data_IF_474210467429
#
_entry.id   IF_474210467429
#
_cell.length_a   1.000
_cell.length_b   1.000
_cell.length_c   1.000
_cell.angle_alpha   90.00
_cell.angle_beta   90.00
_cell.angle_gamma   90.00
#
_symmetry.space_group_name_H-M   'P 1'
#
loop_
_entity.id
_entity.type
_entity.pdbx_description
1 polymer ?
#
# COMPACT_ATOMS: atom_id res chain seq x y z
N UNK A 1 -8.16 32.18 -11.55
CA UNK A 1 -6.95 32.11 -10.98
C UNK A 1 -7.55 31.84 -9.49
N UNK A 2 -8.02 30.90 -8.61
CA UNK A 2 -8.34 30.63 -7.40
C UNK A 2 -8.41 28.99 -6.95
N UNK A 3 -8.14 28.18 -7.78
CA UNK A 3 -8.33 27.03 -7.58
C UNK A 3 -7.27 26.26 -6.70
N UNK A 4 -5.54 27.20 -6.74
CA UNK A 4 -4.79 25.64 -6.54
C UNK A 4 -4.46 25.94 -4.99
N UNK A 5 -4.94 27.25 -4.73
CA UNK A 5 -5.01 27.61 -3.17
C UNK A 5 -5.79 26.68 -2.46
N UNK A 6 -6.91 26.38 -3.13
CA UNK A 6 -7.85 25.53 -2.09
C UNK A 6 -7.69 24.05 -2.57
N UNK A 7 -7.25 23.74 -3.51
CA UNK A 7 -6.51 22.46 -3.78
C UNK A 7 -5.10 22.20 -2.81
N UNK A 8 -4.21 22.91 -2.59
CA UNK A 8 -3.42 23.17 -1.79
C UNK A 8 -3.83 22.59 -0.31
N UNK A 9 -4.75 23.60 0.18
CA UNK A 9 -5.24 23.77 1.56
C UNK A 9 -5.98 22.28 2.03
N UNK A 10 -6.93 21.92 0.95
CA UNK A 10 -7.28 20.62 0.97
C UNK A 10 -6.43 19.21 0.94
N UNK A 11 -5.40 19.17 0.27
CA UNK A 11 -4.63 18.43 0.33
C UNK A 11 -3.73 18.28 1.97
N UNK A 12 -3.73 19.51 2.79
CA UNK A 12 -2.85 19.76 3.76
C UNK A 12 -3.72 19.19 4.93
N UNK A 13 -5.35 19.65 4.77
CA UNK A 13 -6.32 19.50 5.89
C UNK A 13 -6.36 17.61 6.23
N UNK A 14 -6.86 16.71 4.38
CA UNK A 14 -6.45 15.60 4.34
C UNK A 14 -5.10 14.68 5.18
N UNK A 15 -3.81 15.28 4.74
CA UNK A 15 -2.76 14.97 5.60
C UNK A 15 -2.99 14.80 6.57
N UNK A 16 -3.55 16.63 7.37
CA UNK A 16 -2.96 16.06 9.19
C UNK A 16 -4.08 15.32 9.70
N UNK A 17 -5.17 15.26 8.95
CA UNK A 17 -6.89 14.56 9.16
C UNK A 17 -6.10 12.61 9.52
N UNK A 18 -5.38 12.42 8.21
CA UNK A 18 -4.64 11.07 8.04
C UNK A 18 -3.66 10.54 9.49
N UNK A 19 -2.41 11.41 9.20
CA UNK A 19 -1.39 11.67 10.10
C UNK A 19 -2.38 11.89 11.99
N UNK A 20 -3.49 12.52 12.43
CA UNK A 20 -3.96 12.40 13.31
C UNK A 20 -4.43 11.13 13.70
N UNK A 21 -5.35 10.62 12.85
CA UNK A 21 -5.72 9.27 13.15
C UNK A 21 -4.95 8.07 13.33
N UNK A 22 -3.31 7.97 12.38
CA UNK A 22 -2.65 7.22 12.67
C UNK A 22 -1.74 7.68 13.49
N UNK A 23 -1.26 8.89 14.13
CA UNK A 23 -1.19 8.73 15.10
C UNK A 23 -1.68 8.35 16.61
N UNK A 24 -3.20 8.60 16.70
CA UNK A 24 -3.96 7.93 17.41
C UNK A 24 -4.21 6.48 17.34
N UNK A 25 -3.81 5.97 15.71
CA UNK A 25 -3.78 4.47 15.87
C UNK A 25 -2.45 3.80 17.05
N UNK A 26 -1.07 4.60 16.16
CA UNK A 26 0.16 4.38 16.70
C UNK A 26 0.08 4.49 18.13
N UNK A 27 -0.21 5.43 18.75
CA UNK A 27 -0.52 5.77 20.37
C UNK A 27 -1.09 4.84 21.09
N UNK A 28 -2.78 4.03 20.71
CA UNK A 28 -3.29 3.28 21.30
C UNK A 28 -2.33 2.11 21.03
N UNK A 29 -1.77 1.84 20.05
CA UNK A 29 -1.10 0.26 19.39
C UNK A 29 0.29 0.14 20.37
N UNK A 30 0.58 1.58 20.78
CA UNK A 30 1.97 1.48 21.40
C UNK A 30 3.37 1.35 20.69
N UNK A 31 3.52 2.27 19.69
CA UNK A 31 4.83 2.23 19.11
C UNK A 31 5.40 3.88 18.84
N UNK A 32 6.48 4.14 19.18
CA UNK A 32 7.46 5.16 19.01
C UNK A 32 8.62 4.52 18.05
N UNK A 33 9.09 5.94 17.50
CA UNK A 33 10.55 5.65 16.41
C UNK A 33 11.53 5.63 17.21
N UNK A 34 12.85 5.50 16.22
CA UNK A 34 14.23 5.30 16.35
C UNK A 34 15.08 5.38 15.14
N UNK A 35 15.67 6.76 15.14
CA UNK A 35 16.78 6.48 13.80
C UNK A 35 18.05 6.27 14.51
N UNK A 36 18.73 5.14 13.56
CA UNK A 36 19.89 4.74 13.64
C UNK A 36 20.93 5.68 12.85
N UNK A 37 21.99 5.23 13.58
CA UNK A 37 22.83 6.68 13.17
C UNK A 37 23.80 6.07 11.84
N UNK A 38 23.62 5.44 11.25
CA UNK A 38 23.44 5.11 9.37
C UNK A 38 22.09 5.68 8.90
N UNK A 39 21.51 6.56 9.42
CA UNK A 39 20.54 7.52 8.70
C UNK A 39 18.93 5.86 8.60
N UNK A 40 19.54 4.89 8.92
CA UNK A 40 18.52 3.80 8.61
C UNK A 40 17.59 4.03 9.91
N UNK A 41 16.00 4.07 9.68
CA UNK A 41 14.84 4.31 10.68
C UNK A 41 14.36 2.64 10.51
N UNK A 42 14.31 2.40 12.15
CA UNK A 42 13.30 1.28 11.74
C UNK A 42 11.98 1.50 13.37
N UNK A 43 11.06 0.73 12.75
CA UNK A 43 9.94 1.00 13.69
C UNK A 43 10.57 0.03 15.43
N UNK A 44 9.77 1.40 16.32
CA UNK A 44 10.00 0.79 17.88
C UNK A 44 8.77 0.46 18.45
N UNK A 45 8.42 -0.31 19.49
CA UNK A 45 7.44 -0.39 20.19
C UNK A 45 7.77 0.84 21.28
N UNK A 46 6.55 1.71 21.29
CA UNK A 46 6.39 2.74 22.19
C UNK A 46 6.62 2.37 23.53
N UNK A 47 6.03 1.13 24.30
CA UNK A 47 5.73 0.94 25.42
C UNK A 47 7.04 0.52 26.13
N UNK A 48 8.02 -0.10 25.24
CA UNK A 48 9.06 -1.37 25.24
C UNK A 48 10.26 -0.72 24.65
N UNK A 49 10.18 0.18 23.77
CA UNK A 49 11.35 0.67 23.01
C UNK A 49 12.58 -0.54 21.98
N UNK A 50 11.70 -1.41 21.77
CA UNK A 50 12.44 -2.61 20.99
C UNK A 50 11.81 -2.54 19.14
N UNK A 51 12.79 -2.67 18.73
CA UNK A 51 12.65 -2.66 17.32
C UNK A 51 11.26 -3.72 17.29
N UNK A 52 10.65 -3.53 15.82
CA UNK A 52 9.65 -3.89 15.30
C UNK A 52 9.97 -5.16 14.21
N UNK A 53 9.88 -6.74 14.62
CA UNK A 53 10.03 -7.57 13.78
C UNK A 53 9.41 -7.01 12.35
N UNK A 54 10.09 -7.44 11.32
CA UNK A 54 9.97 -7.29 9.95
C UNK A 54 8.27 -8.41 9.94
N UNK A 55 8.00 -9.51 10.57
CA UNK A 55 7.03 -10.34 10.44
C UNK A 55 5.80 -9.23 10.79
N UNK A 56 6.02 -9.11 12.05
CA UNK A 56 5.06 -8.10 12.87
C UNK A 56 4.77 -6.42 11.53
N UNK A 57 5.50 -6.09 11.14
CA UNK A 57 5.38 -5.28 9.49
C UNK A 57 4.41 -5.72 8.74
N UNK A 58 4.61 -6.70 8.21
CA UNK A 58 3.94 -7.39 7.43
C UNK A 58 2.63 -7.75 7.65
N UNK A 59 2.47 -8.53 9.19
CA UNK A 59 0.86 -8.62 9.54
C UNK A 59 0.60 -7.28 9.81
N UNK A 60 1.03 -6.50 10.04
CA UNK A 60 0.02 -5.05 9.82
C UNK A 60 -0.48 -4.49 8.92
N UNK A 61 0.61 -4.70 8.27
CA UNK A 61 0.67 -4.37 6.22
C UNK A 61 -0.90 -5.09 5.63
N UNK A 62 -0.71 -6.67 5.81
CA UNK A 62 -1.70 -7.50 5.44
C UNK A 62 -3.09 -7.36 5.87
N UNK A 63 -3.18 -6.86 7.24
CA UNK A 63 -4.58 -6.52 7.86
C UNK A 63 -4.79 -5.51 7.44
N UNK A 64 -4.18 -4.06 7.29
CA UNK A 64 -4.07 -2.84 6.59
C UNK A 64 -5.00 -3.02 5.25
N UNK A 65 -4.53 -3.54 4.39
CA UNK A 65 -4.60 -3.92 2.95
C UNK A 65 -6.32 -5.29 2.96
N UNK A 66 -6.10 -5.82 3.60
CA UNK A 66 -7.29 -6.46 3.82
C UNK A 66 -8.72 -5.57 4.15
N UNK A 67 -8.53 -5.04 5.33
CA UNK A 67 -9.32 -3.65 6.00
C UNK A 67 -9.88 -2.99 4.70
N UNK A 68 -9.05 -2.37 3.80
CA UNK A 68 -9.08 -1.55 2.68
C UNK A 68 -9.86 -1.79 1.64
N UNK A 69 -9.50 -3.49 1.35
CA UNK A 69 -10.13 -4.43 0.37
C UNK A 69 -11.89 -4.24 0.95
N UNK A 70 -11.58 -5.00 2.59
CA UNK A 70 -13.18 -5.06 2.39
C UNK A 70 -13.96 -4.15 2.28
N UNK A 71 -13.35 -2.57 2.41
CA UNK A 71 -13.83 -1.51 2.24
C UNK A 71 -14.88 -1.41 0.83
N UNK A 72 -13.55 -1.50 -0.23
CA UNK A 72 -14.29 -1.69 -1.68
C UNK A 72 -15.10 -2.42 -2.01
N UNK A 73 -14.84 -3.85 -1.63
CA UNK A 73 -15.97 -4.81 -1.53
C UNK A 73 -17.59 -4.04 -0.85
N UNK A 74 -17.60 -3.58 0.02
CA UNK A 74 -18.80 -3.32 0.40
C UNK A 74 -18.90 -1.90 -0.62
N UNK A 75 -18.26 -1.08 -0.95
CA UNK A 75 -18.96 0.29 -1.99
C UNK A 75 -19.12 -1.01 -3.45
N UNK A 76 -18.55 -2.33 -4.21
CA UNK A 76 -18.71 -2.56 -4.89
C UNK A 76 -20.18 -3.32 -4.72
N UNK A 77 -21.02 -3.98 -3.26
CA UNK A 77 -22.14 -4.39 -3.05
C UNK A 77 -22.98 -3.34 -2.52
N UNK A 78 -22.95 -2.17 -2.40
CA UNK A 78 -23.85 -1.22 -2.23
C UNK A 78 -23.79 -0.71 -3.92
N UNK A 79 -23.06 -0.57 -4.55
CA UNK A 79 -23.49 -0.10 -6.18
C UNK A 79 -23.96 -1.17 -6.74
N UNK A 80 -24.10 -2.32 -6.62
CA UNK A 80 -24.28 -3.38 -7.32
C UNK A 80 -26.23 -3.63 -6.28
N UNK A 81 -26.64 -3.65 -5.43
CA UNK A 81 -28.01 -3.30 -4.73
C UNK A 81 -28.40 -1.92 -5.53
N UNK A 82 -27.79 -1.08 -5.81
CA UNK A 82 -28.05 0.24 -6.51
C UNK A 82 -28.56 1.16 -5.21
N UNK A 83 -27.71 0.74 -4.43
CA UNK A 83 -27.78 1.47 -3.14
C UNK A 83 -27.04 3.18 -3.59
N UNK A 84 -25.26 3.48 -4.13
CA UNK A 84 -25.03 4.04 -4.95
C UNK A 84 -24.56 4.36 -6.75
N UNK A 85 -24.44 5.65 -7.17
CA UNK A 85 -24.33 5.91 -8.17
C UNK A 85 -22.64 5.43 -9.11
N UNK A 86 -22.55 4.76 -10.06
CA UNK A 86 -21.42 4.68 -10.76
C UNK A 86 -20.10 5.57 -10.47
N UNK A 87 -21.07 7.23 -10.66
CA UNK A 87 -19.80 8.10 -9.59
C UNK A 87 -19.85 8.33 -8.34
N UNK A 88 -20.74 8.00 -7.43
CA UNK A 88 -20.21 7.90 -6.06
C UNK A 88 -19.10 6.73 -5.74
N UNK A 89 -19.70 5.13 -6.78
CA UNK A 89 -18.62 4.67 -6.31
C UNK A 89 -17.33 4.85 -6.92
N UNK A 90 -16.89 5.38 -7.44
CA UNK A 90 -16.03 6.32 -8.10
C UNK A 90 -15.44 7.05 -7.47
N UNK A 91 -15.93 7.99 -6.66
CA UNK A 91 -15.05 8.44 -5.55
C UNK A 91 -14.68 8.01 -4.30
N UNK A 92 -15.40 7.32 -3.76
CA UNK A 92 -14.91 6.35 -2.99
C UNK A 92 -14.22 5.44 -2.86
N UNK A 93 -13.79 4.96 -4.42
CA UNK A 93 -12.70 3.94 -4.40
C UNK A 93 -11.26 5.01 -4.61
N UNK A 94 -11.50 6.01 -5.33
CA UNK A 94 -10.70 6.72 -4.82
C UNK A 94 -10.11 7.40 -4.03
N UNK A 95 -10.80 7.48 -2.76
CA UNK A 95 -10.32 7.70 -1.62
C UNK A 95 -9.73 5.99 -0.95
N UNK A 96 -10.34 5.02 -1.26
CA UNK A 96 -9.67 4.22 -0.59
C UNK A 96 -7.66 4.18 -1.68
N UNK A 97 -7.75 3.86 -2.73
CA UNK A 97 -6.48 3.93 -3.38
C UNK A 97 -5.63 5.25 -3.14
N UNK A 98 -6.08 6.32 -2.72
CA UNK A 98 -5.31 7.14 -2.37
C UNK A 98 -4.25 7.15 -0.57
N UNK A 99 -5.66 6.20 -0.01
CA UNK A 99 -5.40 6.22 1.18
C UNK A 99 -4.81 4.98 1.52
N UNK A 100 -4.30 3.79 0.72
CA UNK A 100 -4.09 2.47 0.24
C UNK A 100 -2.27 2.95 0.00
N UNK A 101 -2.10 3.48 -1.27
CA UNK A 101 -0.98 3.92 -1.19
C UNK A 101 -0.12 4.41 -0.69
N UNK A 102 -0.43 5.62 -0.35
CA UNK A 102 0.01 6.84 0.77
C UNK A 102 0.37 6.22 2.52
N UNK A 103 -0.37 5.14 2.81
CA UNK A 103 -0.43 4.81 4.07
C UNK A 103 0.74 3.67 4.18
N UNK A 104 0.93 3.36 2.81
CA UNK A 104 2.06 2.13 3.09
C UNK A 104 3.29 2.56 2.90
N UNK A 105 3.19 3.60 1.98
CA UNK A 105 4.31 4.05 1.55
C UNK A 105 5.05 4.84 3.21
N UNK A 106 4.40 5.64 3.87
CA UNK A 106 4.00 5.67 5.40
C UNK A 106 4.83 4.82 5.82
N UNK A 107 4.07 3.96 6.13
CA UNK A 107 4.58 2.55 6.84
C UNK A 107 5.91 2.09 6.54
N UNK A 108 6.03 2.06 5.11
CA UNK A 108 7.14 1.52 4.58
C UNK A 108 8.74 2.67 5.43
N UNK A 109 8.61 3.84 5.44
CA UNK A 109 9.19 4.69 5.99
C UNK A 109 8.77 5.44 7.60
N UNK A 110 8.16 4.05 8.09
CA UNK A 110 8.25 3.98 9.29
C UNK A 110 7.00 5.41 9.94
N UNK A 111 6.29 6.11 9.07
CA UNK A 111 5.48 7.09 9.79
C UNK A 111 5.43 8.10 8.76
N UNK A 112 4.04 9.11 8.51
CA UNK A 112 3.80 10.13 7.85
C UNK A 112 5.37 10.99 8.28
N UNK A 113 5.69 11.24 9.46
CA UNK A 113 6.79 12.10 9.92
C UNK A 113 7.73 12.03 8.92
N UNK A 114 8.03 11.11 8.34
CA UNK A 114 9.22 10.35 7.67
C UNK A 114 9.36 10.32 5.98
N UNK A 115 8.04 10.83 5.46
CA UNK A 115 7.99 11.29 3.92
C UNK A 115 8.54 12.26 3.66
N UNK A 116 9.48 11.98 2.58
CA UNK A 116 10.10 12.77 1.27
C UNK A 116 9.35 13.03 0.70
N UNK A 117 9.53 14.39 -0.07
CA UNK A 117 8.73 14.81 -1.20
C UNK A 117 9.04 13.88 -1.93
N UNK A 118 9.96 13.09 -2.36
CA UNK A 118 10.48 12.01 -3.38
C UNK A 118 9.19 11.09 -3.28
N UNK A 119 9.21 10.26 -1.81
CA UNK A 119 8.21 9.30 -2.29
C UNK A 119 6.58 9.95 -2.11
N UNK A 120 6.19 11.21 -1.57
CA UNK A 120 5.06 11.15 -1.93
C UNK A 120 4.51 11.49 -3.51
N UNK A 121 5.97 12.03 -4.09
CA UNK A 121 5.59 11.89 -5.75
C UNK A 121 5.41 10.80 -6.29
N UNK A 122 6.11 9.94 -5.86
CA UNK A 122 6.66 8.45 -6.30
C UNK A 122 5.26 7.85 -6.10
N UNK A 123 4.62 7.88 -4.60
CA UNK A 123 3.17 7.44 -4.36
C UNK A 123 1.98 8.16 -5.45
N UNK A 124 2.06 9.62 -5.27
CA UNK A 124 1.16 9.87 -6.01
C UNK A 124 1.80 9.48 -8.26
N UNK A 125 2.52 9.34 -8.28
CA UNK A 125 2.61 8.49 -9.59
C UNK A 125 1.73 7.47 -9.88
N UNK A 126 1.83 6.51 -8.83
CA UNK A 126 1.36 5.44 -8.32
C UNK A 126 -0.35 5.21 -8.26
N UNK A 127 -0.14 6.16 -8.13
CA UNK A 127 -2.14 6.82 -7.53
C UNK A 127 -2.84 7.26 -9.21
N UNK A 128 -1.98 7.88 -9.52
CA UNK A 128 -2.73 8.62 -10.94
C UNK A 128 -2.46 7.41 -12.06
N UNK A 129 -1.99 6.57 -11.60
CA UNK A 129 -2.20 5.23 -13.11
C UNK A 129 -3.39 4.14 -12.19
N UNK A 130 -3.24 4.04 -11.16
CA UNK A 130 -4.61 3.54 -10.37
C UNK A 130 -5.82 4.03 -10.77
N UNK A 131 -5.67 5.60 -10.89
CA UNK A 131 -7.25 6.33 -11.18
C UNK A 131 -7.15 6.08 -12.73
N UNK A 132 -6.15 5.63 -13.57
CA UNK A 132 -6.89 5.38 -15.23
C UNK A 132 -7.48 4.09 -15.07
N UNK A 133 -6.66 3.26 -14.92
CA UNK A 133 -7.41 1.74 -14.48
C UNK A 133 -8.82 2.11 -13.52
N UNK A 134 -8.98 2.42 -12.44
CA UNK A 134 -10.29 2.93 -11.91
C UNK A 134 -11.40 3.44 -12.77
N UNK A 135 -11.29 4.67 -13.72
CA UNK A 135 -11.78 4.97 -14.98
C UNK A 135 -12.54 4.28 -15.73
N UNK A 136 -11.51 3.59 -16.17
CA UNK A 136 -12.11 2.25 -17.45
C UNK A 136 -12.92 1.43 -16.45
N UNK A 137 -12.82 1.02 -15.54
CA UNK A 137 -13.58 -0.04 -14.83
C UNK A 137 -14.63 0.85 -14.54
N UNK A 138 -15.07 1.83 -14.37
CA UNK A 138 -15.80 2.51 -14.16
C UNK A 138 -16.99 2.97 -15.10
N UNK A 139 -16.60 2.89 -16.58
CA UNK A 139 -16.97 3.07 -17.35
C UNK A 139 -17.45 1.38 -18.08
N UNK A 140 -16.67 0.64 -17.33
CA UNK A 140 -17.17 -0.69 -17.87
C UNK A 140 -18.41 -0.97 -17.22
N UNK A 141 -18.62 -0.59 -16.19
CA UNK A 141 -19.42 -0.13 -14.94
C UNK A 141 -20.94 0.54 -15.58
N UNK A 142 -20.68 1.19 -16.62
CA UNK A 142 -21.64 2.23 -16.91
C UNK A 142 -22.59 1.35 -18.50
N UNK A 143 -21.26 0.87 -19.42
CA UNK A 143 -21.44 0.45 -20.69
C UNK A 143 -21.86 -1.16 -20.35
N UNK A 144 -21.74 -1.55 -19.32
CA UNK A 144 -22.28 -3.00 -18.83
C UNK A 144 -21.35 -4.14 -19.08
N UNK A 145 -20.14 -3.99 -19.61
CA UNK A 145 -19.13 -4.65 -19.90
C UNK A 145 -18.23 -5.40 -18.01
N UNK A 146 -18.80 -4.53 -17.39
CA UNK A 146 -18.46 -5.49 -15.97
C UNK A 146 -19.68 -5.59 -15.63
N UNK A 147 -19.81 -7.40 -15.53
CA UNK A 147 -21.01 -7.46 -14.77
C UNK A 147 -21.53 -7.11 -12.93
N UNK A 148 -22.79 -6.69 -12.57
CA UNK A 148 -22.84 -6.72 -11.33
C UNK A 148 -23.63 -8.13 -10.73
N UNK A 149 -22.14 -8.71 -10.55
CA UNK A 149 -22.22 -9.86 -9.71
C UNK A 149 -21.07 -10.17 -8.75
N UNK A 150 -20.70 -10.65 -8.35
CA UNK A 150 -19.55 -11.33 -7.34
C UNK A 150 -17.90 -10.75 -7.76
N UNK A 151 -18.12 -10.95 -9.19
CA UNK A 151 -16.80 -10.37 -9.92
C UNK A 151 -16.77 -9.16 -9.72
N UNK A 152 -17.56 -7.83 -9.37
CA UNK A 152 -17.34 -6.45 -8.85
C UNK A 152 -16.53 -6.26 -8.18
N UNK A 153 -17.01 -7.18 -6.78
CA UNK A 153 -16.36 -6.76 -5.67
C UNK A 153 -14.90 -7.34 -5.61
N UNK A 154 -14.54 -8.76 -6.30
CA UNK A 154 -13.50 -9.18 -6.51
C UNK A 154 -12.62 -8.34 -7.06
N UNK A 155 -12.74 -7.46 -8.15
CA UNK A 155 -12.45 -5.98 -8.86
C UNK A 155 -12.16 -5.48 -8.23
N UNK A 156 -12.81 -5.06 -7.83
CA UNK A 156 -12.85 -3.57 -6.25
C UNK A 156 -11.87 -3.80 -5.83
N UNK A 157 -11.27 -4.95 -4.66
CA UNK A 157 -10.57 -5.31 -3.96
C UNK A 157 -9.46 -5.26 -4.52
N UNK A 158 -8.83 -5.46 -5.21
CA UNK A 158 -7.39 -5.37 -6.00
C UNK A 158 -7.07 -4.05 -6.38
N UNK A 159 -7.25 -2.90 -5.92
CA UNK A 159 -7.36 -1.37 -5.99
C UNK A 159 -6.53 -1.22 -4.96
N UNK A 160 -7.26 -1.81 -3.28
CA UNK A 160 -6.75 -1.91 -2.26
C UNK A 160 -5.59 -2.59 -2.53
N UNK A 161 -5.50 -3.33 -2.97
CA UNK A 161 -4.24 -4.94 -2.77
C UNK A 161 -3.16 -4.00 -3.30
N UNK A 162 -3.16 -3.34 -4.59
CA UNK A 162 -2.21 -2.44 -5.22
C UNK A 162 -1.36 -2.16 -4.33
N UNK A 163 -1.36 -1.50 -3.53
CA UNK A 163 -0.24 -1.06 -2.46
C UNK A 163 0.81 -1.77 -1.85
N UNK A 164 0.44 -3.07 -2.15
CA UNK A 164 1.18 -4.02 -1.84
C UNK A 164 2.68 -3.52 -2.40
N UNK A 165 2.43 -3.46 -3.64
CA UNK A 165 3.87 -3.05 -4.59
C UNK A 165 4.34 -1.80 -4.22
N UNK A 166 3.47 -0.83 -3.80
CA UNK A 166 4.50 0.26 -3.43
C UNK A 166 4.86 0.54 -1.76
N UNK A 167 4.46 -0.18 -1.38
CA UNK A 167 4.87 -0.67 0.20
C UNK A 167 6.20 -0.96 0.07
N UNK A 168 6.39 -1.84 -0.87
CA UNK A 168 7.99 -3.33 -0.65
C UNK A 168 8.28 -1.81 -1.80
N UNK A 169 8.02 -1.28 -2.62
CA UNK A 169 9.48 -0.24 -3.35
C UNK A 169 9.51 1.15 -2.31
N UNK A 170 8.72 1.00 -1.43
CA UNK A 170 9.22 2.62 -0.66
C UNK A 170 9.90 1.66 0.61
N UNK A 171 10.15 0.54 0.83
CA UNK A 171 10.63 -0.02 1.83
C UNK A 171 12.11 -0.39 1.34
N UNK A 172 12.46 -1.02 0.10
CA UNK A 172 13.39 -0.95 -0.67
C UNK A 172 14.20 0.51 -0.76
N UNK A 173 13.58 1.46 -1.19
CA UNK A 173 14.05 2.56 -1.24
C UNK A 173 14.89 3.72 -0.13
N UNK A 174 13.81 2.99 1.36
CA UNK A 174 14.04 2.74 2.81
C UNK A 174 15.28 2.27 3.15
N UNK A 175 15.26 1.33 2.71
CA UNK A 175 17.12 0.59 3.21
C UNK A 175 18.36 0.50 2.12
N UNK A 176 18.09 1.63 1.36
CA UNK A 176 19.08 1.52 0.07
C UNK A 176 20.28 2.62 1.22
N UNK A 177 21.26 1.87 1.03
CA UNK A 177 22.48 2.48 1.63
C UNK A 177 23.04 1.19 2.59
N UNK A 178 22.18 0.67 3.51
CA UNK A 178 22.47 -0.01 4.38
C UNK A 178 21.74 -1.60 4.38
N UNK A 179 21.32 -1.62 3.10
CA UNK A 179 21.00 -3.16 3.23
C UNK A 179 21.32 -3.53 1.65
N UNK A 180 21.87 -4.24 1.24
CA UNK A 180 22.55 -4.52 -0.60
C UNK A 180 21.86 -5.32 -0.71
N UNK A 181 21.00 -6.63 -0.38
CA UNK A 181 20.18 -7.68 -0.65
C UNK A 181 19.09 -7.93 -0.27
N UNK A 182 18.38 -8.84 -0.97
CA UNK A 182 16.82 -8.58 -0.67
C UNK A 182 16.19 -10.17 -1.14
N UNK A 183 15.77 -10.69 -0.49
CA UNK A 183 15.13 -11.60 -0.35
C UNK A 183 13.80 -12.38 -0.25
N UNK A 184 13.18 -12.98 -1.09
CA UNK A 184 11.54 -13.62 -0.95
C UNK A 184 11.23 -14.63 -0.05
N UNK A 185 10.03 -14.21 0.85
CA UNK A 185 9.65 -15.36 1.42
C UNK A 185 8.27 -15.90 1.55
N UNK A 186 8.35 -16.89 1.23
CA UNK A 186 6.57 -17.62 1.19
C UNK A 186 5.81 -17.23 2.77
N UNK A 187 4.70 -17.57 2.43
CA UNK A 187 3.45 -17.27 3.74
C UNK A 187 2.70 -18.44 3.47
N UNK A 188 1.46 -18.93 4.58
CA UNK A 188 0.67 -19.93 4.18
C UNK A 188 -0.04 -18.93 2.81
N UNK A 189 -0.37 -19.42 1.84
CA UNK A 189 -1.29 -19.13 0.67
C UNK A 189 -0.84 -19.95 -0.40
N UNK A 190 -1.77 -19.95 -1.37
CA UNK A 190 -1.65 -20.28 -2.87
C UNK A 190 -0.66 -19.64 -3.64
N UNK A 191 0.74 -19.75 -4.11
CA UNK A 191 1.47 -18.96 -4.97
C UNK A 191 1.71 -19.65 -6.22
N UNK A 192 1.88 -18.12 -6.79
CA UNK A 192 2.45 -18.51 -8.49
C UNK A 192 3.69 -18.64 -8.56
N UNK A 193 4.16 -19.10 -9.65
CA UNK A 193 5.91 -19.59 -10.22
C UNK A 193 6.89 -18.73 -9.72
N UNK A 194 6.23 -17.28 -10.25
CA UNK A 194 7.43 -16.88 -9.50
C UNK A 194 7.80 -16.51 -8.22
N UNK A 195 6.42 -17.03 -7.45
CA UNK A 195 6.75 -16.58 -6.04
C UNK A 195 7.75 -17.62 -5.72
N UNK A 196 7.18 -18.79 -5.74
CA UNK A 196 8.20 -20.05 -5.68
C UNK A 196 9.54 -20.00 -6.41
N UNK A 197 10.10 -19.48 -7.28
CA UNK A 197 11.39 -19.40 -8.33
C UNK A 197 11.87 -18.02 -7.41
N UNK A 198 11.48 -17.51 -7.09
CA UNK A 198 12.37 -16.18 -6.43
C UNK A 198 12.73 -16.33 -4.23
N UNK A 199 11.82 -17.42 -3.59
CA UNK A 199 11.63 -17.77 -2.88
C UNK A 199 13.20 -18.25 -2.15
N UNK A 200 13.81 -17.44 -0.95
CA UNK A 200 14.90 -17.98 -0.71
C UNK A 200 15.77 -17.79 -1.30
N UNK A 201 15.97 -17.30 -2.26
CA UNK A 201 17.28 -16.86 -3.22
C UNK A 201 17.64 -15.05 -2.76
N UNK A 202 18.61 -14.81 -2.74
CA UNK A 202 19.12 -13.53 -2.27
C UNK A 202 19.36 -12.43 -3.74
N UNK A 203 18.95 -11.73 -4.00
CA UNK A 203 19.31 -10.81 -5.27
C UNK A 203 20.04 -9.39 -4.58
N UNK A 204 20.29 -8.70 -5.15
CA UNK A 204 21.09 -7.43 -4.90
C UNK A 204 19.89 -6.35 -4.97
N UNK A 205 19.89 -5.89 -4.65
CA UNK A 205 18.58 -4.25 -4.23
C UNK A 205 18.56 -3.82 -5.44
N UNK A 206 17.65 -4.08 -6.39
CA UNK A 206 17.67 -3.37 -7.65
C UNK A 206 17.84 -4.33 -8.67
N UNK A 207 17.85 -5.56 -8.52
CA UNK A 207 18.39 -6.32 -9.52
C UNK A 207 17.12 -6.84 -10.05
N UNK A 208 17.13 -6.38 -11.75
CA UNK A 208 15.91 -6.31 -12.88
C UNK A 208 15.15 -8.01 -12.43
N UNK A 209 16.15 -8.93 -11.93
CA UNK A 209 15.40 -10.37 -11.80
C UNK A 209 14.39 -10.43 -10.99
N UNK A 210 14.64 -9.45 -9.97
CA UNK A 210 14.13 -9.62 -8.63
C UNK A 210 12.81 -8.89 -8.72
N UNK A 211 11.64 -9.31 -8.78
CA UNK A 211 10.10 -8.92 -8.89
C UNK A 211 9.74 -8.81 -7.28
N UNK A 212 9.21 -7.61 -7.06
CA UNK A 212 8.31 -7.16 -5.77
C UNK A 212 7.12 -7.95 -5.64
N UNK A 213 6.29 -8.31 -4.09
CA UNK A 213 5.39 -8.74 -3.91
C UNK A 213 4.77 -7.27 -4.66
N UNK A 214 3.33 -8.39 -5.37
CA UNK A 214 2.44 -7.32 -5.68
C UNK A 214 2.80 -6.91 -7.54
N UNK A 215 3.68 -7.15 -7.78
CA UNK A 215 4.31 -6.88 -9.33
C UNK A 215 4.55 -8.74 -10.37
N UNK A 216 4.09 -9.10 -8.95
CA UNK A 216 4.12 -11.01 -9.78
C UNK A 216 3.37 -11.05 -10.57
N UNK A 217 2.86 -12.33 -11.14
CA UNK A 217 2.31 -13.10 -11.47
C UNK A 217 0.68 -13.16 -10.98
N UNK A 218 1.10 -13.37 -9.82
CA UNK A 218 -0.38 -13.31 -8.56
C UNK A 218 -0.79 -11.93 -8.26
N UNK A 219 -0.08 -11.08 -8.62
CA UNK A 219 -0.38 -9.54 -8.87
C UNK A 219 -0.76 -8.64 -7.11
N UNK A 220 -1.67 -8.09 -7.18
CA UNK A 220 -1.80 -7.46 -6.06
C UNK A 220 -2.45 -8.16 -4.63
N UNK A 221 -2.74 -9.82 -5.00
CA UNK A 221 -3.09 -10.54 -4.50
C UNK A 221 -1.64 -11.43 -3.86
N UNK A 222 -0.42 -10.86 -4.20
CA UNK A 222 0.75 -11.68 -3.48
C UNK A 222 0.33 -11.66 -1.81
N UNK A 223 1.02 -12.61 -1.23
CA UNK A 223 1.35 -13.07 0.24
C UNK A 223 2.70 -12.91 0.75
N UNK A 224 3.55 -12.78 -0.29
CA UNK A 224 5.17 -13.04 0.02
C UNK A 224 5.76 -11.68 0.88
N UNK A 225 6.79 -11.80 1.95
CA UNK A 225 7.36 -10.90 2.01
C UNK A 225 8.70 -10.74 1.94
N UNK A 226 9.56 -9.66 1.90
CA UNK A 226 10.63 -9.50 1.68
C UNK A 226 11.48 -9.41 3.22
N UNK A 227 12.87 -9.94 3.39
CA UNK A 227 13.98 -9.67 4.10
C UNK A 227 15.22 -9.48 3.24
N UNK A 228 15.47 -8.66 4.72
CA UNK A 228 16.69 -7.88 4.06
C UNK A 228 17.99 -8.43 4.35
N UNK A 229 19.59 -7.82 3.80
CA UNK A 229 21.02 -8.49 4.62
C UNK A 229 21.60 -7.42 4.07
N UNK A 230 22.87 -7.23 4.55
CA UNK A 230 23.79 -6.79 4.16
C UNK A 230 24.96 -8.32 3.96
N UNK A 231 25.22 -8.44 3.12
CA UNK A 231 26.15 -9.61 2.19
C UNK A 231 26.94 -8.95 1.01
#
# INVERSE_FOLDING_TARGET
>A
MLDADAQEQARVDAEERGSRLLLLLLLLLGYTMLQLEDGTRIFQNARTGRTVNDASIRREIDRYLDTQATAAGALADKLRAGGISPLAFERAMRDIIRASHLNTTAIARGGYANLTRLDLAQAEGVIAREFKFLQKFVEELRTGGQKLDGTLARRAKLYARAARNTFYQARQDNLAGTMTHVRSILNPADHCDECIMLAGHWFRIGDPAYKLPGNRQCGPNCKCHEEYAAL
#
